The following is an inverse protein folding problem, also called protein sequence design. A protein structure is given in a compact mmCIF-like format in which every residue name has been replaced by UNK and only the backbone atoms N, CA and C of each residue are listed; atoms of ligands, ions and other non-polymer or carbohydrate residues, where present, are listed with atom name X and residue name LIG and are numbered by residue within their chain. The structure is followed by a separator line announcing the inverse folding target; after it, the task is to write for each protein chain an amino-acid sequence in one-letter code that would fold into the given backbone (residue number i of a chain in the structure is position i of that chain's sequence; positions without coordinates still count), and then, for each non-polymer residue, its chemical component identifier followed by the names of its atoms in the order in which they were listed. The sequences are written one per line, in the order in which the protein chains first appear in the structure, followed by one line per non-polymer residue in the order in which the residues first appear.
data_IF_489309781149
#
_entry.id   IF_489309781149
#
_cell.length_a   1.000
_cell.length_b   1.000
_cell.length_c   1.000
_cell.angle_alpha   90.00
_cell.angle_beta   90.00
_cell.angle_gamma   90.00
#
_symmetry.space_group_name_H-M   'P 1'
#
loop_
_entity.id
_entity.type
_entity.pdbx_description
1 polymer ?
#
# COMPACT_ATOMS: atom_id res chain seq x y z
N UNK A 1 -11.17 10.27 18.29
CA UNK A 1 -11.72 12.07 17.83
C UNK A 1 -11.53 12.14 16.36
N UNK A 2 -12.34 13.79 16.75
CA UNK A 2 -12.18 13.79 15.59
C UNK A 2 -10.49 14.80 14.93
N UNK A 3 -10.03 14.97 15.97
CA UNK A 3 -8.63 15.46 15.87
C UNK A 3 -7.66 15.19 14.75
N UNK A 4 -7.98 13.55 15.36
CA UNK A 4 -6.96 12.43 14.34
C UNK A 4 -7.75 11.66 12.98
N UNK A 5 -8.77 11.94 12.75
CA UNK A 5 -9.46 11.96 11.47
C UNK A 5 -8.91 12.37 10.27
N UNK A 6 -7.99 13.76 10.66
CA UNK A 6 -7.52 14.68 9.50
C UNK A 6 -6.20 13.87 9.30
N UNK A 7 -5.93 12.72 10.24
CA UNK A 7 -4.76 12.18 9.65
C UNK A 7 -4.46 11.20 9.66
N UNK A 8 -5.38 10.63 9.05
CA UNK A 8 -5.34 8.76 9.24
C UNK A 8 -6.06 8.89 7.49
N UNK A 9 -5.48 8.08 7.00
CA UNK A 9 -6.37 7.46 5.49
C UNK A 9 -7.00 6.13 5.81
N UNK A 10 -8.01 6.19 5.45
CA UNK A 10 -8.85 4.62 5.23
C UNK A 10 -9.74 4.45 3.98
N UNK A 11 -9.33 3.38 3.29
CA UNK A 11 -10.22 2.90 2.10
C UNK A 11 -10.48 1.47 2.11
N UNK A 12 -11.90 1.43 1.71
CA UNK A 12 -12.92 0.28 1.32
C UNK A 12 -12.85 0.08 0.09
N UNK A 13 -12.16 -1.12 -0.42
CA UNK A 13 -12.90 -1.55 -1.83
C UNK A 13 -13.27 -3.23 -1.75
N UNK A 14 -13.85 -3.30 -2.68
CA UNK A 14 -13.90 -4.91 -3.18
C UNK A 14 -13.33 -5.12 -4.22
N UNK A 15 -13.14 -5.82 -4.35
CA UNK A 15 -12.16 -6.83 -5.39
C UNK A 15 -12.66 -7.65 -5.50
N UNK A 16 -13.03 -8.43 -7.15
CA UNK A 16 -13.20 -8.94 -7.44
C UNK A 16 -11.51 -10.78 -7.60
N UNK A 17 -11.32 -10.56 -6.56
CA UNK A 17 -10.99 -11.92 -6.70
C UNK A 17 -10.85 -12.26 -5.09
N UNK A 18 -10.95 -14.01 -4.69
CA UNK A 18 -10.16 -14.48 -3.89
C UNK A 18 -9.25 -13.47 -2.82
N UNK A 19 -9.42 -13.97 -1.34
CA UNK A 19 -8.01 -12.96 -0.85
C UNK A 19 -7.17 -14.16 -1.06
N UNK A 20 -6.89 -14.82 -0.94
CA UNK A 20 -6.01 -15.73 -1.19
C UNK A 20 -5.07 -15.12 -2.31
N UNK A 21 -5.54 -14.91 -3.22
CA UNK A 21 -5.09 -13.80 -4.65
C UNK A 21 -4.89 -12.64 -4.43
N UNK A 22 -5.61 -11.90 -3.81
CA UNK A 22 -5.47 -10.60 -3.44
C UNK A 22 -4.18 -10.45 -2.62
N UNK A 23 -3.88 -11.41 -1.25
CA UNK A 23 -2.77 -11.52 -0.47
C UNK A 23 -1.28 -11.72 -1.26
N UNK A 24 -1.71 -12.29 -2.52
CA UNK A 24 -0.18 -12.62 -2.92
C UNK A 24 0.66 -10.96 -3.61
N UNK A 25 -0.68 -10.30 -4.21
CA UNK A 25 -0.55 -9.10 -4.72
C UNK A 25 0.31 -8.39 -3.56
N UNK A 26 0.29 -8.62 -2.60
CA UNK A 26 0.74 -7.27 -1.02
C UNK A 26 2.07 -7.84 -0.71
N UNK A 27 2.62 -9.34 -1.43
CA UNK A 27 3.64 -9.88 -0.48
C UNK A 27 5.01 -10.45 -1.64
N UNK A 28 4.19 -10.56 -3.08
CA UNK A 28 5.28 -11.32 -3.86
C UNK A 28 5.75 -9.96 -4.47
N UNK A 29 6.86 -10.04 -4.44
CA UNK A 29 7.56 -8.97 -5.74
C UNK A 29 7.16 -8.68 -6.85
N UNK A 30 7.16 -9.74 -7.61
CA UNK A 30 6.69 -9.85 -9.40
C UNK A 30 5.09 -9.76 -9.33
N UNK A 31 4.66 -9.44 -8.50
CA UNK A 31 2.83 -9.12 -7.95
C UNK A 31 3.06 -7.78 -7.75
N UNK A 32 3.46 -7.55 -6.64
CA UNK A 32 4.01 -6.06 -6.15
C UNK A 32 3.77 -5.25 -7.19
N UNK A 33 4.59 -5.52 -8.33
CA UNK A 33 5.37 -4.51 -9.08
C UNK A 33 3.71 -3.66 -10.15
N UNK A 34 3.24 -5.05 -10.12
CA UNK A 34 1.76 -4.79 -11.17
C UNK A 34 0.80 -3.78 -10.80
N UNK A 35 0.94 -3.68 -9.84
CA UNK A 35 0.11 -2.31 -8.99
C UNK A 35 0.61 -1.14 -8.33
N UNK A 36 2.01 -1.13 -8.40
CA UNK A 36 2.52 0.00 -7.26
C UNK A 36 3.93 0.11 -7.25
N UNK A 37 4.83 1.14 -8.05
CA UNK A 37 6.08 0.87 -8.08
C UNK A 37 6.62 0.42 -9.24
N UNK A 38 8.04 0.63 -9.67
CA UNK A 38 9.02 0.41 -10.87
C UNK A 38 9.83 -1.00 -10.28
N UNK A 39 9.80 -1.04 -8.80
CA UNK A 39 10.66 -1.96 -8.52
C UNK A 39 10.41 -2.06 -6.88
N UNK A 40 10.36 -3.19 -6.43
CA UNK A 40 10.28 -3.52 -4.65
C UNK A 40 11.53 -4.55 -4.29
N UNK A 41 11.60 -4.38 -3.04
CA UNK A 41 12.24 -5.51 -1.76
C UNK A 41 11.48 -5.63 -0.90
N UNK A 42 11.15 -7.05 -0.72
CA UNK A 42 9.62 -6.92 -0.10
C UNK A 42 10.27 -8.83 0.71
N UNK A 43 10.45 -8.45 2.08
CA UNK A 43 10.71 -9.56 3.11
C UNK A 43 9.50 -9.48 3.64
N UNK A 44 8.34 -10.65 2.94
CA UNK A 44 6.75 -10.90 3.89
C UNK A 44 6.67 -11.22 5.09
N UNK A 45 7.86 -11.24 6.05
CA UNK A 45 7.64 -11.87 7.61
C UNK A 45 8.15 -10.23 8.62
N UNK A 46 7.86 -10.25 9.84
CA UNK A 46 7.94 -9.73 10.69
C UNK A 46 9.71 -9.51 10.95
N UNK A 47 9.45 -7.75 10.80
CA UNK A 47 10.87 -7.49 10.62
C UNK A 47 11.43 -7.15 9.49
N UNK A 48 10.71 -8.25 8.44
CA UNK A 48 11.40 -7.77 7.29
C UNK A 48 11.27 -6.56 6.44
N UNK A 49 12.28 -6.46 5.18
CA UNK A 49 12.15 -5.14 4.60
C UNK A 49 10.79 -4.93 3.69
N UNK A 50 10.60 -3.81 3.89
CA UNK A 50 9.84 -3.01 2.80
C UNK A 50 10.14 -2.39 1.95
N UNK A 51 10.63 -2.12 1.04
CA UNK A 51 10.82 -1.19 -0.15
C UNK A 51 10.48 -1.24 -1.31
N UNK A 52 9.98 -0.03 -1.91
CA UNK A 52 9.29 0.34 -3.14
C UNK A 52 9.72 1.47 -3.65
N UNK A 53 10.23 1.17 -4.82
CA UNK A 53 10.77 2.37 -5.57
C UNK A 53 9.94 3.12 -6.54
N UNK A 54 9.37 4.10 -6.02
CA UNK A 54 8.30 4.28 -7.31
C UNK A 54 8.49 5.15 -8.45
N UNK A 55 9.69 5.57 -8.12
CA UNK A 55 10.38 6.00 -9.59
C UNK A 55 11.72 6.84 -9.10
N UNK A 56 12.29 7.52 -10.19
CA UNK A 56 14.10 7.90 -9.66
C UNK A 56 14.29 8.59 -8.32
N UNK A 57 13.20 9.47 -8.16
CA UNK A 57 13.00 10.39 -7.28
C UNK A 57 12.49 9.71 -5.66
N UNK A 58 11.53 8.65 -6.14
CA UNK A 58 10.74 8.67 -4.34
C UNK A 58 10.93 6.93 -4.28
N UNK A 59 11.29 6.85 -2.92
CA UNK A 59 11.38 5.82 -2.53
C UNK A 59 10.58 5.24 -0.98
N UNK A 60 9.46 4.32 -1.27
CA UNK A 60 9.02 3.98 0.15
C UNK A 60 9.59 2.93 0.93
N UNK A 61 9.94 3.17 2.42
CA UNK A 61 10.52 2.65 3.05
C UNK A 61 10.21 2.29 4.37
N UNK A 62 10.04 0.89 5.12
CA UNK A 62 9.66 0.16 5.83
C UNK A 62 10.29 -0.96 6.42
N UNK A 63 9.43 -1.34 7.35
CA UNK A 63 9.30 -3.20 7.23
C UNK A 63 7.96 -3.81 7.86
N UNK A 64 7.90 -4.77 7.47
CA UNK A 64 6.64 -5.52 7.57
C UNK A 64 6.36 -5.54 9.60
N UNK A 65 5.27 -5.73 9.69
CA UNK A 65 5.03 -5.53 11.20
C UNK A 65 4.23 -6.91 11.62
N UNK A 66 3.50 -7.32 11.04
CA UNK A 66 2.60 -8.50 10.70
C UNK A 66 2.33 -8.87 9.61
N UNK A 67 2.51 -9.91 9.38
CA UNK A 67 1.86 -11.16 8.28
C UNK A 67 1.20 -12.14 8.21
N UNK A 68 -0.34 -11.86 8.27
CA UNK A 68 -1.16 -13.26 8.39
C UNK A 68 -2.03 -13.58 7.00
N UNK A 69 -1.46 -14.22 6.44
CA UNK A 69 -2.07 -14.97 5.25
C UNK A 69 -3.30 -15.33 5.40
N UNK A 70 -4.51 -15.23 4.62
CA UNK A 70 -4.51 -14.63 3.83
C UNK A 70 -5.90 -13.32 4.10
N UNK A 71 -5.23 -12.73 5.29
CA UNK A 71 -6.61 -11.89 5.99
C UNK A 71 -5.67 -10.82 5.88
N UNK A 72 -3.96 -10.65 6.52
CA UNK A 72 -3.93 -9.49 7.13
C UNK A 72 -2.23 -9.30 6.94
N UNK A 73 -1.90 -8.11 6.85
CA UNK A 73 -0.70 -7.53 6.28
C UNK A 73 -0.48 -5.99 6.87
N UNK A 74 0.45 -5.74 7.77
CA UNK A 74 1.13 -4.42 8.24
C UNK A 74 2.14 -4.37 7.84
N UNK A 75 2.45 -3.24 7.87
CA UNK A 75 4.11 -2.71 7.35
C UNK A 75 4.38 -0.97 7.77
N UNK A 76 5.27 -0.80 8.13
CA UNK A 76 5.67 0.56 8.60
C UNK A 76 6.02 1.40 7.24
N UNK A 77 5.86 3.28 7.10
CA UNK A 77 5.60 3.12 5.66
C UNK A 77 6.55 4.40 6.13
N UNK A 78 7.32 5.25 5.11
CA UNK A 78 7.98 6.67 5.28
C UNK A 78 8.78 6.65 3.69
N UNK A 79 8.81 7.72 3.34
CA UNK A 79 9.74 8.34 2.42
C UNK A 79 11.45 8.55 2.27
N UNK A 80 12.15 7.83 1.66
CA UNK A 80 13.86 8.04 1.77
C UNK A 80 13.68 9.65 1.57
N UNK A 81 14.76 10.45 2.72
CA UNK A 81 15.02 11.61 2.53
C UNK A 81 13.96 12.63 3.07
N UNK A 82 12.64 11.88 3.29
CA UNK A 82 11.53 13.33 3.68
C UNK A 82 11.71 13.39 4.94
N UNK A 83 11.30 14.45 5.56
CA UNK A 83 11.80 14.96 6.78
C UNK A 83 10.38 14.80 7.50
N UNK A 84 9.03 14.97 6.96
CA UNK A 84 7.54 15.04 7.35
C UNK A 84 7.30 13.31 7.29
N UNK A 85 7.97 12.90 6.34
CA UNK A 85 7.49 11.17 6.52
C UNK A 85 8.56 10.22 6.59
N UNK A 86 9.59 10.50 7.81
CA UNK A 86 10.79 9.95 6.96
C UNK A 86 10.33 7.83 6.93
N UNK A 87 11.43 7.42 6.63
CA UNK A 87 11.29 5.70 6.65
C UNK A 87 11.26 5.02 7.79
N UNK A 88 9.39 4.52 7.82
CA UNK A 88 8.97 3.95 9.15
C UNK A 88 8.60 4.42 9.49
N UNK A 89 7.83 6.13 9.49
CA UNK A 89 7.57 7.06 10.47
C UNK A 89 6.15 6.58 11.26
N UNK A 90 5.47 6.01 9.91
CA UNK A 90 3.64 5.63 9.56
C UNK A 90 3.75 4.08 9.43
N UNK A 91 2.29 3.65 9.61
CA UNK A 91 1.78 2.34 9.52
C UNK A 91 0.71 1.97 8.55
N UNK A 92 1.04 1.13 7.96
CA UNK A 92 0.16 0.41 6.77
C UNK A 92 -0.68 -0.18 7.11
N UNK A 93 -2.10 -0.62 7.50
CA UNK A 93 -2.83 -1.94 7.58
C UNK A 93 -3.48 -2.13 6.85
N UNK A 94 -3.66 -2.92 5.93
CA UNK A 94 -4.50 -3.87 5.24
C UNK A 94 -5.10 -5.25 5.70
N UNK A 95 -6.33 -5.17 5.72
CA UNK A 95 -7.29 -6.08 5.94
C UNK A 95 -8.15 -7.10 4.93
N UNK A 96 -8.30 -8.17 4.64
CA UNK A 96 -9.00 -8.76 3.21
C UNK A 96 -9.87 -10.28 4.27
N UNK A 97 -11.26 -9.27 3.65
CA UNK A 97 -12.21 -9.86 4.04
C UNK A 97 -12.84 -10.90 3.14
N UNK A 98 -13.42 -12.01 3.22
CA UNK A 98 -14.37 -12.70 2.44
C UNK A 98 -15.48 -12.03 2.10
N UNK A 99 -15.65 -12.26 0.86
CA UNK A 99 -17.19 -11.16 0.51
C UNK A 99 -17.35 -12.12 -0.84
N UNK A 100 -18.45 -13.41 -0.27
CA UNK A 100 -18.84 -14.38 -1.86
C UNK A 100 -17.11 -14.61 -2.33
N UNK A 101 -17.64 -14.76 -3.85
CA UNK A 101 -16.29 -14.86 -4.38
C UNK A 101 -15.30 -13.69 -4.62
N UNK A 102 -15.33 -12.24 -4.03
CA UNK A 102 -14.55 -11.63 -3.56
C UNK A 102 -14.48 -11.08 -2.68
N UNK A 103 -13.61 -10.05 -1.98
CA UNK A 103 -12.65 -9.60 -1.14
C UNK A 103 -13.14 -8.18 -1.05
N UNK A 104 -13.25 -8.21 0.47
CA UNK A 104 -13.79 -5.99 1.11
C UNK A 104 -12.00 -6.17 1.61
N UNK A 105 -11.02 -5.08 0.82
CA UNK A 105 -10.11 -4.63 1.48
C UNK A 105 -10.24 -3.69 2.13
N UNK A 106 -9.54 -3.38 3.05
CA UNK A 106 -9.42 -1.95 4.19
C UNK A 106 -8.45 -2.08 4.23
N UNK A 107 -7.97 -0.25 3.66
CA UNK A 107 -6.64 -0.31 4.17
C UNK A 107 -6.75 1.00 4.82
N UNK A 108 -5.65 1.12 5.99
CA UNK A 108 -5.81 2.09 7.22
C UNK A 108 -4.14 2.74 7.26
N UNK A 109 -3.98 3.86 6.93
CA UNK A 109 -2.56 4.35 6.98
C UNK A 109 -2.58 5.43 8.12
N UNK A 110 -2.13 5.22 8.69
CA UNK A 110 -2.15 6.02 10.59
C UNK A 110 0.08 6.74 11.00
N UNK A 111 -0.36 7.55 11.73
CA UNK A 111 1.13 8.26 12.33
C UNK A 111 1.64 9.39 11.76
N UNK A 112 0.21 9.86 10.70
CA UNK A 112 0.84 11.04 10.19
C UNK A 112 1.02 11.98 11.41
N UNK A 113 2.19 13.00 10.92
CA UNK A 113 2.22 14.16 12.31
C UNK A 113 1.95 15.52 11.97
N UNK A 114 1.19 15.17 10.57
CA UNK A 114 0.63 16.54 9.98
C UNK A 114 -0.46 16.50 8.88
N UNK A 115 -1.27 17.42 8.90
CA UNK A 115 -2.39 17.33 7.87
C UNK A 115 -2.17 16.91 6.43
N UNK A 116 -0.99 17.86 6.17
CA UNK A 116 -0.86 17.98 4.56
C UNK A 116 -0.22 16.48 4.06
N UNK A 117 0.93 15.70 5.05
CA UNK A 117 1.22 14.48 4.50
C UNK A 117 -0.19 13.20 4.44
N UNK A 118 -0.92 13.54 5.50
CA UNK A 118 -2.04 12.39 5.64
C UNK A 118 -2.82 12.89 4.26
N UNK A 119 -3.09 14.55 3.63
CA UNK A 119 -4.12 14.65 2.45
C UNK A 119 -3.31 13.95 1.27
N UNK A 120 -1.43 14.27 1.05
CA UNK A 120 -1.43 13.78 0.32
C UNK A 120 -1.12 12.38 0.15
N UNK A 121 -1.33 11.84 0.84
CA UNK A 121 -1.31 9.98 0.68
C UNK A 121 -2.95 9.67 0.39
N UNK A 122 -3.78 10.57 1.39
CA UNK A 122 -5.62 10.19 0.81
C UNK A 122 -5.27 10.55 -0.58
N UNK A 123 -4.95 11.52 -1.50
CA UNK A 123 -5.42 11.48 -2.91
C UNK A 123 -4.35 10.27 -3.52
N UNK A 124 -3.63 9.63 -3.18
CA UNK A 124 -2.37 9.19 -4.06
C UNK A 124 -3.10 7.36 -3.67
N UNK A 125 -3.48 7.15 -2.19
CA UNK A 125 -4.35 5.76 -2.17
C UNK A 125 -4.82 4.84 -2.81
N UNK A 126 -6.73 5.99 -2.90
CA UNK A 126 -7.50 5.68 -3.94
C UNK A 126 -7.11 5.33 -5.68
N UNK A 127 -5.92 5.64 -6.22
CA UNK A 127 -5.54 5.19 -7.34
C UNK A 127 -4.30 4.22 -7.12
N UNK A 128 -3.79 3.51 -6.49
CA UNK A 128 -3.17 2.28 -6.19
C UNK A 128 -3.84 1.17 -5.43
N UNK A 129 -5.04 1.44 -4.88
CA UNK A 129 -6.26 0.52 -4.82
C UNK A 129 -7.20 0.05 -5.68
N UNK A 130 -7.07 0.96 -6.85
CA UNK A 130 -7.96 0.68 -7.92
C UNK A 130 -7.35 -0.04 -8.77
N UNK A 131 -6.25 0.19 -8.68
CA UNK A 131 -5.16 -0.65 -9.67
C UNK A 131 -4.93 -1.67 -9.41
N UNK A 132 -4.32 -1.91 -8.17
CA UNK A 132 -5.03 -3.13 -7.43
C UNK A 132 -6.31 -4.25 -7.34
N UNK A 133 -7.59 -3.30 -7.65
CA UNK A 133 -8.55 -4.46 -7.86
C UNK A 133 -8.66 -4.37 -9.50
N UNK A 134 -7.92 -3.69 -10.26
CA UNK A 134 -7.48 -4.12 -11.70
C UNK A 134 -6.85 -5.62 -11.75
N UNK A 135 -5.35 -6.08 -11.30
CA UNK A 135 -4.29 -6.34 -11.25
C UNK A 135 -4.70 -7.67 -10.95
N UNK A 136 -5.60 -7.57 -9.44
CA UNK A 136 -5.91 -8.90 -8.86
C UNK A 136 -6.80 -9.73 -9.48
N UNK A 137 -7.65 -9.60 -10.05
CA UNK A 137 -8.71 -10.23 -10.73
C UNK A 137 -7.72 -10.88 -12.07
N UNK A 138 -6.34 -10.64 -12.75
CA UNK A 138 -5.91 -10.73 -13.88
C UNK A 138 -5.55 -9.45 -14.56
N UNK A 139 -6.49 -9.21 -14.26
CA UNK A 139 -6.09 -7.47 -15.44
C UNK A 139 -5.08 -6.65 -15.59
N UNK A 140 -4.73 -5.85 -16.84
CA UNK A 140 -4.00 -4.90 -16.80
C UNK A 140 -4.03 -3.27 -16.54
N UNK A 141 -3.87 -3.09 -15.00
CA UNK A 141 -3.68 -1.44 -15.24
C UNK A 141 -3.26 -0.71 -15.92
N UNK A 142 -2.16 -0.78 -16.62
CA UNK A 142 -1.44 -0.37 -17.31
C UNK A 142 0.42 -0.25 -16.83
N UNK A 143 0.71 1.25 -16.79
CA UNK A 143 2.13 1.77 -15.97
C UNK A 143 1.48 2.66 -14.85
N UNK A 144 1.87 2.59 -13.86
CA UNK A 144 2.27 3.24 -12.54
C UNK A 144 2.33 4.58 -13.19
N UNK A 145 1.11 5.28 -13.17
CA UNK A 145 1.44 7.14 -13.61
C UNK A 145 2.52 7.84 -12.64
N UNK A 146 2.85 7.26 -11.75
CA UNK A 146 4.10 7.66 -11.01
C UNK A 146 5.37 7.61 -11.21
N UNK A 147 5.67 6.39 -12.01
CA UNK A 147 6.55 5.88 -12.71
C UNK A 147 7.41 6.78 -13.90
N UNK A 148 6.90 7.92 -14.24
CA UNK A 148 7.15 9.02 -15.66
C UNK A 148 6.56 10.01 -14.64
N UNK A 149 6.87 10.39 -13.47
CA UNK A 149 6.14 11.62 -12.86
C UNK A 149 7.08 12.55 -13.00
N UNK A 150 8.45 12.39 -13.73
CA UNK A 150 8.79 13.94 -14.29
C UNK A 150 9.66 13.95 -15.39
N UNK A 151 9.96 15.09 -15.97
CA UNK A 151 10.57 14.90 -17.44
C UNK A 151 11.69 14.83 -17.14
#
# INVERSE_FOLDING_TARGET
MAVESGRVVEIERRIEAPREEVFVYLTDPDKYTKWMGVAVELDPRPGGVYRVRMNSDRVAIGEYVEVDPPSRVVFTWGWEGDEAVPPGSTTVEITLREDGDGTILRLRHSGFTTHEAAASHREGWPMYVERLSVAAPGGDPGSDPTATSHP
#
